data_IF_965532702152
#
_entry.id   IF_965532702152
#
_cell.length_a   1.000
_cell.length_b   1.000
_cell.length_c   1.000
_cell.angle_alpha   90.00
_cell.angle_beta   90.00
_cell.angle_gamma   90.00
#
_symmetry.space_group_name_H-M   'P 1'
#
loop_
_entity.id
_entity.type
_entity.pdbx_description
1 polymer ?
#
# COMPACT_ATOMS: atom_id res chain seq x y z
N UNK A 1 -30.20 -13.55 3.27
CA UNK A 1 -29.37 -14.26 4.35
C UNK A 1 -27.98 -13.44 4.31
N UNK A 2 -27.26 -13.69 4.64
CA UNK A 2 -26.04 -12.75 4.69
C UNK A 2 -24.89 -13.05 3.98
N UNK A 3 -23.76 -12.43 3.35
CA UNK A 3 -23.14 -12.62 1.88
C UNK A 3 -21.28 -12.47 3.23
N UNK A 4 -20.58 -12.85 2.97
CA UNK A 4 -19.56 -13.12 4.07
C UNK A 4 -18.09 -13.27 2.93
N UNK A 5 -17.06 -12.28 3.20
CA UNK A 5 -16.55 -12.18 2.18
C UNK A 5 -14.88 -11.74 3.36
N UNK A 6 -13.91 -12.91 2.94
CA UNK A 6 -12.27 -13.10 3.57
C UNK A 6 -11.43 -12.62 2.47
N UNK A 7 -11.10 -11.34 3.32
CA UNK A 7 -9.30 -10.81 2.32
C UNK A 7 -8.57 -11.74 2.13
N UNK A 8 -8.14 -12.46 3.55
CA UNK A 8 -6.86 -13.25 3.87
C UNK A 8 -7.48 -14.71 4.43
N UNK A 9 -7.99 -16.00 3.94
CA UNK A 9 -8.11 -17.22 4.12
C UNK A 9 -7.33 -17.94 5.37
N UNK A 10 -6.00 -17.23 5.26
CA UNK A 10 -4.82 -18.11 5.35
C UNK A 10 -3.54 -17.29 5.91
N UNK A 11 -3.27 -16.99 7.23
CA UNK A 11 -2.48 -15.83 7.81
C UNK A 11 -1.58 -16.04 8.67
N UNK A 12 -0.29 -16.28 8.33
CA UNK A 12 0.93 -16.60 8.64
C UNK A 12 1.48 -15.60 9.52
N UNK A 13 2.04 -16.15 11.24
CA UNK A 13 2.50 -14.98 12.40
C UNK A 13 3.32 -16.13 12.81
N UNK A 14 4.61 -15.28 13.31
CA UNK A 14 5.41 -15.87 14.46
C UNK A 14 4.90 -15.68 15.95
N UNK A 15 5.55 -16.57 15.98
CA UNK A 15 4.55 -16.77 18.08
C UNK A 15 5.78 -15.51 18.68
N UNK A 16 4.70 -14.94 19.58
CA UNK A 16 5.10 -13.70 20.49
C UNK A 16 4.68 -12.33 19.71
N UNK A 17 3.99 -11.87 18.40
CA UNK A 17 3.97 -11.10 17.58
C UNK A 17 2.31 -11.07 17.57
N UNK A 18 1.92 -10.07 17.11
CA UNK A 18 0.55 -9.86 16.91
C UNK A 18 -0.01 -10.22 15.41
N UNK A 19 -1.31 -10.72 15.49
CA UNK A 19 -2.00 -10.63 14.31
C UNK A 19 -3.82 -10.07 14.09
N UNK A 20 -3.87 -9.37 12.97
CA UNK A 20 -4.84 -9.05 12.92
C UNK A 20 -5.64 -10.07 11.62
N UNK A 21 -7.40 -10.77 11.87
CA UNK A 21 -7.82 -11.41 11.22
C UNK A 21 -9.33 -10.12 10.59
N UNK A 22 -9.94 -10.38 9.50
CA UNK A 22 -10.58 -9.83 9.22
C UNK A 22 -11.71 -10.54 8.59
N UNK A 23 -12.76 -10.12 8.19
CA UNK A 23 -14.02 -10.43 7.48
C UNK A 23 -15.03 -9.41 6.93
N UNK A 24 -15.59 -9.53 6.23
CA UNK A 24 -16.33 -8.37 5.98
C UNK A 24 -18.05 -9.33 5.43
N UNK A 25 -18.71 -8.68 5.80
CA UNK A 25 -19.99 -9.12 5.73
C UNK A 25 -21.01 -7.62 4.83
N UNK A 26 -21.89 -8.45 4.00
CA UNK A 26 -23.28 -7.39 3.79
C UNK A 26 -24.42 -8.04 3.81
N UNK A 27 -25.03 -7.15 4.58
CA UNK A 27 -26.50 -8.18 5.05
C UNK A 27 -27.92 -7.06 5.26
N UNK A 28 -29.06 -7.50 4.67
CA UNK A 28 -30.33 -6.90 5.11
C UNK A 28 -31.27 -7.65 5.96
N UNK A 29 -31.84 -7.18 6.87
CA UNK A 29 -31.61 -6.45 7.73
C UNK A 29 -29.65 -6.65 8.22
N UNK A 30 -29.68 -5.51 8.95
CA UNK A 30 -27.84 -6.05 9.28
C UNK A 30 -27.83 -7.44 10.22
N UNK A 31 -26.64 -7.87 10.10
CA UNK A 31 -26.27 -9.46 10.57
C UNK A 31 -25.85 -9.20 11.90
N UNK A 32 -26.24 -10.00 13.41
CA UNK A 32 -25.26 -9.99 14.38
C UNK A 32 -24.43 -10.78 13.82
N UNK A 33 -22.58 -10.42 13.59
CA UNK A 33 -21.16 -10.46 13.76
C UNK A 33 -20.31 -11.00 14.55
N UNK A 34 -19.45 -12.10 14.66
CA UNK A 34 -18.91 -12.59 15.87
C UNK A 34 -17.80 -13.75 15.29
N UNK A 35 -16.79 -13.72 16.13
CA UNK A 35 -15.48 -14.65 16.33
C UNK A 35 -15.62 -16.11 16.90
N UNK A 36 -15.07 -17.10 16.28
CA UNK A 36 -15.13 -17.98 17.15
C UNK A 36 -13.76 -19.24 17.24
N UNK A 37 -13.62 -19.58 18.11
CA UNK A 37 -12.79 -20.63 18.16
C UNK A 37 -12.78 -21.64 17.34
N UNK A 38 -10.94 -22.95 17.46
CA UNK A 38 -11.52 -24.05 16.36
C UNK A 38 -12.80 -25.04 17.13
N UNK A 39 -13.40 -25.00 18.29
CA UNK A 39 -14.35 -25.19 19.07
C UNK A 39 -15.94 -25.20 18.84
N UNK A 40 -15.39 -23.37 17.59
CA UNK A 40 -16.79 -23.27 18.09
C UNK A 40 -17.11 -22.49 19.27
N UNK A 41 -16.66 -21.61 20.24
CA UNK A 41 -16.78 -21.04 21.23
C UNK A 41 -16.74 -20.03 21.05
N UNK A 42 -17.59 -18.36 21.27
CA UNK A 42 -17.56 -17.66 20.76
C UNK A 42 -16.07 -16.77 21.56
N UNK A 43 -15.56 -16.21 20.67
CA UNK A 43 -14.39 -15.08 21.48
C UNK A 43 -14.89 -14.00 21.66
N UNK A 44 -14.34 -13.61 22.78
CA UNK A 44 -15.39 -12.17 23.55
C UNK A 44 -13.74 -11.38 23.15
N UNK A 45 -14.05 -9.50 23.26
CA UNK A 45 -13.07 -8.67 23.38
C UNK A 45 -12.25 -8.82 25.07
N UNK A 46 -11.08 -9.52 25.34
CA UNK A 46 -11.18 -9.64 26.67
C UNK A 46 -9.32 -10.51 26.24
N UNK A 47 -8.22 -9.68 27.34
CA UNK A 47 -7.07 -10.06 27.79
C UNK A 47 -5.97 -9.84 26.35
N UNK A 48 -5.69 -10.82 25.65
CA UNK A 48 -4.90 -10.65 24.20
C UNK A 48 -5.84 -10.79 23.11
N UNK A 49 -7.09 -10.98 23.41
CA UNK A 49 -8.21 -10.85 21.64
C UNK A 49 -8.72 -9.40 21.64
N UNK A 50 -8.67 -8.36 21.02
CA UNK A 50 -9.31 -7.55 20.91
C UNK A 50 -10.30 -7.95 19.64
N UNK A 51 -11.45 -7.67 19.82
CA UNK A 51 -12.30 -8.02 18.50
C UNK A 51 -13.27 -6.66 18.72
N UNK A 52 -13.52 -5.95 17.24
CA UNK A 52 -14.19 -4.92 16.32
C UNK A 52 -15.07 -5.38 15.30
N UNK A 53 -16.43 -5.05 15.47
CA UNK A 53 -17.05 -4.39 14.31
C UNK A 53 -17.74 -3.61 14.33
N UNK A 54 -17.68 -2.89 12.49
CA UNK A 54 -17.62 -1.64 12.48
C UNK A 54 -18.74 -1.83 11.27
N UNK A 55 -20.46 -1.27 11.60
CA UNK A 55 -21.07 -1.05 10.47
C UNK A 55 -21.23 0.56 9.55
N UNK A 56 -21.92 0.10 8.49
CA UNK A 56 -22.06 1.18 7.66
C UNK A 56 -23.21 0.91 6.76
N UNK A 57 -23.93 1.13 7.04
CA UNK A 57 -25.48 0.44 6.26
C UNK A 57 -25.51 -0.77 6.58
N UNK A 58 -25.62 -1.70 5.00
CA UNK A 58 -25.78 -2.89 5.29
C UNK A 58 -24.75 -3.71 4.77
N UNK A 59 -22.96 -2.78 5.35
CA UNK A 59 -21.97 -3.55 5.54
C UNK A 59 -21.68 -3.41 6.68
N UNK A 60 -20.95 -4.56 6.63
CA UNK A 60 -20.18 -4.98 8.44
C UNK A 60 -18.27 -5.31 8.11
N UNK A 61 -17.61 -4.98 8.76
CA UNK A 61 -16.73 -5.04 8.81
C UNK A 61 -15.58 -5.45 10.26
N UNK A 62 -15.61 -7.03 10.87
CA UNK A 62 -15.21 -7.49 11.64
C UNK A 62 -13.50 -7.91 11.82
N UNK A 63 -13.18 -7.61 12.66
CA UNK A 63 -11.75 -7.85 13.13
C UNK A 63 -11.59 -8.31 14.08
N UNK A 64 -10.64 -9.28 13.93
CA UNK A 64 -9.88 -9.63 15.01
C UNK A 64 -8.29 -9.79 15.77
N UNK A 65 -7.79 -8.67 16.45
CA UNK A 65 -6.70 -8.89 16.64
C UNK A 65 -5.91 -9.30 18.02
N UNK A 66 -5.31 -10.54 17.77
CA UNK A 66 -4.70 -11.54 18.89
C UNK A 66 -3.18 -11.06 19.38
N UNK A 67 -3.01 -10.70 20.33
CA UNK A 67 -1.98 -10.18 20.93
C UNK A 67 -0.90 -11.35 21.44
N UNK A 68 0.20 -11.21 21.08
CA UNK A 68 1.71 -12.40 21.59
C UNK A 68 0.98 -13.57 21.46
N UNK A 69 0.95 -13.76 20.52
CA UNK A 69 0.66 -15.29 20.05
C UNK A 69 1.07 -16.38 20.02
N UNK A 70 0.42 -17.13 20.80
CA UNK A 70 0.88 -18.50 21.25
C UNK A 70 0.70 -20.02 20.77
N UNK A 71 1.41 -20.70 20.95
CA UNK A 71 1.27 -22.09 20.29
C UNK A 71 -0.35 -22.65 19.94
N UNK A 72 -0.93 -21.88 21.37
CA UNK A 72 -2.17 -22.19 21.57
C UNK A 72 -3.35 -21.68 19.96
N UNK A 73 -2.77 -20.85 19.42
CA UNK A 73 -3.31 -19.81 18.76
C UNK A 73 -3.36 -20.36 17.81
N UNK A 74 -2.62 -21.20 16.94
CA UNK A 74 -2.42 -21.61 15.51
C UNK A 74 -3.24 -22.45 15.12
N UNK A 75 -4.65 -22.10 14.79
CA UNK A 75 -5.71 -22.81 14.92
C UNK A 75 -6.62 -22.11 13.43
N UNK A 76 -7.69 -22.50 13.38
CA UNK A 76 -8.65 -21.66 12.48
C UNK A 76 -9.69 -21.03 13.36
N UNK A 77 -9.48 -20.01 13.08
CA UNK A 77 -10.49 -19.22 13.87
C UNK A 77 -12.16 -18.87 12.57
N UNK A 78 -13.42 -18.90 13.20
CA UNK A 78 -14.30 -19.29 12.59
C UNK A 78 -14.86 -17.49 12.67
N UNK A 79 -15.61 -17.04 11.54
CA UNK A 79 -16.07 -15.84 11.52
C UNK A 79 -17.82 -15.80 11.37
N UNK A 80 -18.85 -15.56 11.53
CA UNK A 80 -20.46 -16.26 11.42
C UNK A 80 -20.91 -14.42 11.64
N UNK A 81 -21.71 -14.46 10.67
CA UNK A 81 -22.78 -13.44 10.09
C UNK A 81 -24.35 -14.23 10.51
N UNK A 82 -25.51 -13.65 11.03
CA UNK A 82 -26.55 -14.13 11.25
C UNK A 82 -27.39 -12.84 10.73
N UNK A 83 -28.29 -13.04 10.22
CA UNK A 83 -29.46 -12.64 10.74
C UNK A 83 -31.14 -13.19 10.28
N UNK A 84 -31.99 -12.58 10.37
CA UNK A 84 -33.33 -12.92 10.55
C UNK A 84 -33.50 -14.11 9.09
N UNK A 85 -33.10 -13.47 8.44
CA UNK A 85 -32.76 -14.32 6.71
C UNK A 85 -31.87 -15.47 6.69
N UNK A 86 -31.11 -15.72 7.95
CA UNK A 86 -29.99 -17.01 7.78
C UNK A 86 -28.78 -16.66 8.49
N UNK A 87 -28.25 -17.38 8.24
CA UNK A 87 -26.32 -17.28 8.71
C UNK A 87 -25.65 -17.69 7.64
N UNK A 88 -24.32 -17.08 7.87
CA UNK A 88 -23.26 -17.77 6.67
C UNK A 88 -21.64 -17.50 7.58
N UNK A 89 -20.70 -18.05 7.30
CA UNK A 89 -19.72 -18.41 8.29
C UNK A 89 -18.79 -18.51 6.68
N UNK A 90 -17.02 -18.33 7.60
CA UNK A 90 -16.20 -18.50 7.32
C UNK A 90 -15.04 -18.96 8.03
N UNK A 91 -14.06 -19.47 7.63
CA UNK A 91 -12.38 -19.88 8.21
C UNK A 91 -11.34 -18.92 7.90
N UNK A 92 -10.60 -18.37 9.31
CA UNK A 92 -9.51 -18.06 8.30
C UNK A 92 -8.57 -19.24 9.34
N UNK A 93 -7.11 -19.68 8.81
CA UNK A 93 -6.66 -20.63 9.48
C UNK A 93 -5.51 -19.66 9.70
N UNK A 94 -5.18 -19.61 11.11
CA UNK A 94 -3.67 -18.95 11.34
C UNK A 94 -2.64 -19.93 11.51
N UNK A 95 -1.45 -20.13 10.78
CA UNK A 95 -0.45 -20.84 11.02
C UNK A 95 0.66 -20.03 11.77
N UNK A 96 1.61 -20.87 11.77
CA UNK A 96 3.34 -20.32 12.92
C UNK A 96 4.03 -20.44 11.47
N UNK A 97 4.74 -19.03 11.43
CA UNK A 97 5.93 -18.88 10.72
C UNK A 97 7.39 -18.66 11.35
N UNK A 98 8.33 -19.01 10.92
CA UNK A 98 9.49 -19.28 11.35
C UNK A 98 10.06 -17.43 11.60
N UNK A 99 10.29 -16.85 12.75
CA UNK A 99 10.51 -15.56 12.98
C UNK A 99 11.41 -14.95 11.75
N UNK A 100 12.05 -15.93 11.75
CA UNK A 100 13.77 -15.18 10.39
C UNK A 100 13.03 -15.17 8.84
N UNK A 101 11.66 -15.30 8.54
CA UNK A 101 10.98 -15.02 7.51
C UNK A 101 10.38 -13.54 7.75
N UNK A 102 10.10 -13.19 8.95
CA UNK A 102 9.83 -11.84 9.17
C UNK A 102 10.72 -10.52 9.27
N UNK A 103 12.29 -11.35 9.31
CA UNK A 103 13.46 -10.00 9.21
C UNK A 103 13.80 -9.49 7.96
N UNK A 104 13.27 -10.13 6.73
CA UNK A 104 13.87 -9.26 5.19
C UNK A 104 13.42 -8.59 4.99
N UNK A 105 13.23 -7.21 5.15
CA UNK A 105 13.31 -5.96 4.90
C UNK A 105 14.67 -5.51 5.23
N UNK A 106 15.54 -5.29 4.49
CA UNK A 106 16.71 -4.32 4.71
C UNK A 106 16.07 -3.00 4.62
N UNK A 107 16.28 -2.92 6.14
CA UNK A 107 16.06 -1.32 6.10
C UNK A 107 16.96 -0.76 5.44
N UNK A 108 16.18 0.16 4.36
CA UNK A 108 17.27 1.04 3.17
C UNK A 108 17.61 2.19 4.02
N UNK A 109 18.80 2.21 4.72
CA UNK A 109 19.45 2.99 5.47
C UNK A 109 20.07 3.90 4.41
N UNK A 110 18.86 4.40 3.92
CA UNK A 110 19.30 5.51 2.81
C UNK A 110 21.03 6.21 2.83
N UNK A 111 21.51 5.40 1.85
CA UNK A 111 23.20 5.80 1.83
C UNK A 111 23.10 7.15 1.64
N UNK A 112 24.30 7.35 2.67
CA UNK A 112 24.76 9.38 3.14
C UNK A 112 24.74 9.77 1.94
N UNK A 113 25.18 8.87 0.61
CA UNK A 113 25.22 9.58 -1.03
C UNK A 113 23.90 9.88 -1.35
N UNK A 114 22.75 9.51 -1.05
CA UNK A 114 21.29 10.22 -1.45
C UNK A 114 20.91 11.69 -0.56
N UNK A 115 21.63 11.80 0.81
CA UNK A 115 21.24 12.67 1.49
C UNK A 115 21.78 13.85 0.92
N UNK A 116 23.45 13.90 0.30
CA UNK A 116 23.76 14.38 -0.68
C UNK A 116 23.35 15.13 -2.22
N UNK A 117 22.86 13.60 -2.82
CA UNK A 117 21.87 14.08 -3.78
C UNK A 117 20.64 15.09 -3.91
N UNK A 118 20.01 14.85 -2.40
CA UNK A 118 19.22 15.86 -2.02
C UNK A 118 19.31 17.21 -1.45
N UNK A 119 20.54 17.40 -1.13
CA UNK A 119 21.07 18.65 -0.41
C UNK A 119 21.58 19.46 -2.02
N UNK A 120 22.06 18.74 -2.80
CA UNK A 120 22.77 19.39 -4.67
C UNK A 120 21.47 19.75 -5.25
N UNK A 121 20.41 19.17 -5.44
CA UNK A 121 19.00 19.40 -5.79
C UNK A 121 18.33 20.40 -5.17
N UNK A 122 18.61 20.75 -4.11
CA UNK A 122 18.21 21.81 -2.98
C UNK A 122 18.91 23.46 -3.36
N UNK A 123 20.13 23.19 -3.69
CA UNK A 123 20.97 23.89 -3.99
C UNK A 123 21.11 25.02 -5.62
N UNK A 124 20.14 24.43 -6.56
CA UNK A 124 20.11 25.08 -7.89
C UNK A 124 18.95 25.77 -7.83
N UNK A 125 17.79 25.53 -6.94
CA UNK A 125 16.59 26.31 -7.25
C UNK A 125 16.14 27.66 -6.47
N UNK A 126 17.30 28.44 -6.00
CA UNK A 126 17.67 29.54 -5.56
C UNK A 126 18.50 30.13 -5.96
N UNK A 127 18.19 30.45 -7.25
CA UNK A 127 19.42 31.45 -7.72
C UNK A 127 18.94 31.80 -9.17
N UNK A 128 17.22 32.88 -8.92
CA UNK A 128 17.09 33.71 -9.66
C UNK A 128 16.19 34.43 -8.85
N UNK A 129 16.18 35.99 -9.03
CA UNK A 129 15.14 36.50 -7.82
C UNK A 129 15.90 37.25 -6.43
N UNK A 130 16.59 37.97 -6.23
CA UNK A 130 16.29 39.68 -6.48
C UNK A 130 17.44 40.45 -7.06
N UNK A 131 17.18 41.35 -7.44
CA UNK A 131 16.72 42.74 -7.32
C UNK A 131 17.00 44.09 -8.96
N UNK A 132 16.00 44.58 -8.84
CA UNK A 132 16.50 45.82 -9.76
C UNK A 132 15.30 47.07 -10.07
N UNK A 133 14.54 47.87 -9.67
CA UNK A 133 13.81 49.02 -10.35
C UNK A 133 14.63 50.14 -10.17
N UNK A 134 15.39 50.66 -10.92
CA UNK A 134 16.07 51.91 -11.13
C UNK A 134 15.38 52.83 -12.34
N UNK A 135 14.34 53.34 -12.15
CA UNK A 135 13.48 54.49 -12.57
C UNK A 135 14.41 55.72 -13.24
N UNK A 136 15.04 55.98 -14.09
CA UNK A 136 15.78 57.51 -14.88
C UNK A 136 16.14 58.66 -14.33
N UNK A 137 17.38 59.36 -15.03
CA UNK A 137 17.54 60.10 -15.20
C UNK A 137 17.27 60.96 -16.71
N UNK A 138 16.42 61.80 -16.84
CA UNK A 138 16.26 62.72 -17.62
C UNK A 138 17.22 63.18 -18.26
N UNK A 139 17.26 63.76 -19.51
CA UNK A 139 18.27 64.52 -20.38
C UNK A 139 19.82 63.67 -20.67
N UNK A 140 20.17 63.40 -21.96
CA UNK A 140 19.61 64.46 -23.10
C UNK A 140 20.10 63.16 -24.48
N UNK A 141 19.51 63.70 -25.63
CA UNK A 141 20.05 63.63 -26.86
C UNK A 141 19.69 62.53 -28.38
N UNK A 142 18.51 62.43 -28.58
CA UNK A 142 18.68 62.31 -30.02
C UNK A 142 18.40 61.09 -31.10
N UNK A 143 17.44 60.83 -31.77
CA UNK A 143 17.06 60.29 -32.93
C UNK A 143 17.51 58.89 -33.37
N UNK A 144 15.83 58.61 -33.64
CA UNK A 144 15.39 57.78 -34.27
C UNK A 144 16.22 56.97 -35.40
N UNK A 145 16.12 55.88 -36.24
CA UNK A 145 15.20 55.26 -36.82
C UNK A 145 15.64 53.82 -36.84
N UNK A 146 14.32 52.79 -37.34
CA UNK A 146 14.27 52.29 -38.33
C UNK A 146 15.25 50.88 -38.34
N UNK A 147 14.48 49.41 -38.13
CA UNK A 147 13.79 48.79 -39.37
C UNK A 147 13.91 47.40 -39.05
N UNK A 148 12.66 46.91 -39.27
CA UNK A 148 12.19 45.46 -39.54
C UNK A 148 13.04 44.60 -40.27
N UNK A 149 13.05 43.11 -40.43
CA UNK A 149 12.84 42.11 -41.09
C UNK A 149 13.12 41.03 -40.80
N UNK A 150 12.59 39.42 -41.06
CA UNK A 150 12.18 38.19 -40.64
C UNK A 150 13.33 37.50 -41.33
N UNK A 151 13.63 36.36 -41.87
CA UNK A 151 13.86 34.98 -42.61
C UNK A 151 14.82 33.93 -42.23
N UNK A 152 14.92 33.04 -41.89
CA UNK A 152 13.73 31.37 -42.70
C UNK A 152 14.38 29.87 -42.22
N UNK A 153 13.51 29.23 -42.76
CA UNK A 153 13.97 27.31 -42.42
C UNK A 153 15.20 27.22 -42.94
N UNK A 154 15.11 25.71 -42.50
CA UNK A 154 15.98 24.40 -43.28
C UNK A 154 15.57 23.20 -42.27
N UNK A 155 15.21 21.92 -43.40
CA UNK A 155 15.26 20.69 -43.36
C UNK A 155 16.29 19.72 -43.15
N UNK A 156 16.28 18.57 -42.59
CA UNK A 156 16.52 17.39 -43.13
C UNK A 156 16.71 16.15 -42.20
N UNK A 157 16.30 15.18 -42.95
CA UNK A 157 15.89 13.42 -42.77
C UNK A 157 17.30 12.71 -42.36
N UNK A 158 17.21 11.64 -41.90
CA UNK A 158 17.99 10.10 -41.88
C UNK A 158 16.77 9.15 -40.96
N UNK A 159 16.87 7.92 -42.28
CA UNK A 159 15.89 6.73 -41.88
C UNK A 159 17.80 5.60 -41.74
N UNK A 160 17.30 4.95 -40.99
CA UNK A 160 17.65 3.54 -41.43
C UNK A 160 17.69 2.29 -40.49
N UNK A 161 16.74 1.49 -39.48
CA UNK A 161 16.51 0.29 -40.47
C UNK A 161 17.37 -0.77 -39.78
N UNK A 162 16.62 -2.15 -39.29
CA UNK A 162 17.52 -3.35 -39.27
C UNK A 162 17.01 -4.48 -38.18
N UNK A 163 15.99 -5.36 -38.36
CA UNK A 163 15.20 -6.14 -37.68
C UNK A 163 16.66 -7.16 -36.74
N UNK A 164 16.10 -7.53 -35.29
CA UNK A 164 15.97 -9.06 -35.35
C UNK A 164 15.61 -9.24 -33.68
N UNK A 165 14.74 -10.89 -34.50
CA UNK A 165 14.38 -11.30 -32.90
C UNK A 165 15.56 -12.35 -32.15
N UNK A 166 14.85 -12.30 -31.00
CA UNK A 166 15.32 -13.09 -29.82
C UNK A 166 14.16 -13.70 -28.80
N UNK A 167 13.95 -14.79 -28.92
CA UNK A 167 13.15 -14.97 -27.66
C UNK A 167 13.82 -15.33 -26.71
N UNK A 168 13.77 -14.88 -25.31
CA UNK A 168 14.15 -14.95 -24.44
C UNK A 168 12.97 -15.34 -23.33
N UNK A 169 12.64 -16.57 -22.98
CA UNK A 169 12.38 -17.22 -21.97
C UNK A 169 11.51 -17.23 -21.07
N UNK A 170 10.50 -17.35 -20.72
CA UNK A 170 9.32 -17.77 -19.38
C UNK A 170 9.65 -17.09 -18.20
N UNK A 171 9.75 -16.58 -17.84
CA UNK A 171 9.95 -16.09 -16.27
C UNK A 171 8.85 -16.67 -15.49
N UNK A 172 8.69 -17.77 -15.75
CA UNK A 172 7.80 -18.58 -13.84
C UNK A 172 7.69 -16.83 -12.74
N UNK A 173 6.43 -16.35 -12.77
CA UNK A 173 6.08 -14.96 -12.17
C UNK A 173 5.92 -15.85 -10.70
N UNK A 174 6.79 -16.20 -10.14
CA UNK A 174 6.99 -16.62 -8.77
C UNK A 174 6.42 -15.38 -7.59
N UNK A 175 5.09 -16.05 -7.56
CA UNK A 175 4.29 -15.21 -6.46
C UNK A 175 4.86 -14.72 -5.64
N UNK A 176 5.05 -12.97 -5.61
CA UNK A 176 6.20 -12.33 -5.10
C UNK A 176 5.71 -12.15 -3.05
N UNK A 177 5.37 -12.98 -2.25
CA UNK A 177 4.80 -12.99 -0.84
C UNK A 177 5.10 -11.38 -0.42
N UNK A 178 4.22 -10.47 -0.21
CA UNK A 178 4.15 -9.55 0.27
C UNK A 178 3.90 -9.51 2.47
N UNK A 179 4.65 -9.46 3.05
CA UNK A 179 4.55 -9.14 4.30
C UNK A 179 4.38 -7.80 5.15
N UNK A 180 3.06 -7.72 5.14
CA UNK A 180 2.16 -6.63 5.58
C UNK A 180 2.54 -5.85 7.14
N UNK A 181 2.53 -4.84 7.73
CA UNK A 181 2.34 -4.01 8.71
C UNK A 181 2.66 -4.69 9.88
N UNK A 182 1.14 -5.67 9.28
CA UNK A 182 0.37 -6.26 10.59
C UNK A 182 1.11 -7.86 10.45
N UNK A 183 2.13 -8.26 9.68
CA UNK A 183 2.91 -9.24 10.00
C UNK A 183 2.11 -10.42 8.98
N UNK A 184 1.35 -10.15 8.00
CA UNK A 184 0.46 -11.46 7.41
C UNK A 184 1.90 -11.09 5.77
N UNK A 185 1.57 -12.57 5.93
CA UNK A 185 2.72 -12.91 4.37
C UNK A 185 1.09 -12.83 3.41
N UNK A 186 1.33 -12.01 2.59
CA UNK A 186 0.14 -12.51 1.55
C UNK A 186 1.21 -13.16 0.05
N UNK A 187 0.06 -14.24 -0.60
CA UNK A 187 0.69 -14.79 -1.53
C UNK A 187 0.19 -14.36 -3.17
#
# INVERSE_FOLDING_TARGET
>A
QPVLWIPNQLVGVAQGMDVTLECHTEAYPNSINYWTDDKGQMILSSGRFDTIVAENGYKAYMRLKIKNVQPSDFMSYGCYAKNSFGETNGNVKVYEIPRQLMVNVPDLKESEEDRKKKKKKKGEENNELEEGWDGEPQGENHTKNHRRKEGQAGRSDRRRGGRRRGEDEDGDDGMVSTVTPDGVIEF
#
